data_IF_941607158408
#
_entry.id   IF_941607158408
#
_cell.length_a   1.000
_cell.length_b   1.000
_cell.length_c   1.000
_cell.angle_alpha   90.00
_cell.angle_beta   90.00
_cell.angle_gamma   90.00
#
_symmetry.space_group_name_H-M   'P 1'
#
loop_
_entity.id
_entity.type
_entity.pdbx_description
1 polymer ?
#
# COMPACT_ATOMS: atom_id res chain seq x y z
N UNK A 1 -5.91 4.69 -13.38
CA UNK A 1 -6.12 3.72 -15.05
C UNK A 1 -6.24 2.49 -14.30
N UNK A 2 -6.91 1.61 -15.38
CA UNK A 2 -6.61 -0.06 -15.11
C UNK A 2 -5.31 -0.17 -15.89
N UNK A 3 -4.41 -0.75 -14.82
CA UNK A 3 -3.57 -1.13 -14.63
C UNK A 3 -3.09 -2.30 -16.06
N UNK A 4 -4.09 -3.08 -16.53
CA UNK A 4 -3.83 -4.43 -17.14
C UNK A 4 -4.98 -4.11 -18.68
N UNK A 5 -4.37 -3.22 -19.39
CA UNK A 5 -4.97 -3.47 -20.71
C UNK A 5 -4.27 -4.27 -21.68
N UNK A 6 -4.21 -5.48 -21.79
CA UNK A 6 -2.98 -6.04 -22.30
C UNK A 6 -3.25 -7.52 -22.75
N UNK A 7 -4.61 -8.05 -22.47
CA UNK A 7 -5.12 -9.46 -23.11
C UNK A 7 -6.79 -9.14 -23.44
N UNK A 8 -7.07 -9.16 -25.01
CA UNK A 8 -8.65 -8.74 -25.50
C UNK A 8 -9.63 -9.65 -24.91
N UNK A 9 -10.13 -9.55 -23.74
CA UNK A 9 -11.46 -10.33 -23.06
C UNK A 9 -12.64 -10.05 -23.96
N UNK A 10 -12.18 -9.65 -25.41
CA UNK A 10 -13.34 -9.08 -26.31
C UNK A 10 -13.77 -10.53 -26.85
N UNK A 11 -13.23 -11.71 -27.12
CA UNK A 11 -13.72 -12.91 -27.38
C UNK A 11 -14.63 -13.43 -26.42
N UNK A 12 -14.58 -13.32 -24.84
CA UNK A 12 -15.62 -13.55 -24.06
C UNK A 12 -16.78 -13.59 -24.03
N UNK A 13 -18.14 -14.47 -23.61
CA UNK A 13 -19.70 -13.95 -23.54
C UNK A 13 -19.64 -13.11 -22.59
N UNK A 14 -21.14 -12.48 -22.57
CA UNK A 14 -20.76 -11.13 -22.60
C UNK A 14 -21.00 -11.21 -20.77
N UNK A 15 -21.63 -12.05 -20.09
CA UNK A 15 -22.05 -12.47 -18.66
C UNK A 15 -20.46 -12.80 -17.81
N UNK A 16 -19.22 -13.30 -18.62
CA UNK A 16 -18.07 -13.99 -18.27
C UNK A 16 -17.18 -13.06 -17.76
N UNK A 17 -17.39 -11.80 -18.99
CA UNK A 17 -16.96 -10.58 -18.62
C UNK A 17 -17.55 -9.89 -18.07
N UNK A 18 -18.10 -9.25 -17.39
CA UNK A 18 -19.12 -8.66 -16.34
C UNK A 18 -18.64 -9.99 -15.05
N UNK A 19 -18.45 -10.63 -15.00
CA UNK A 19 -17.90 -11.34 -13.80
C UNK A 19 -16.29 -11.14 -13.56
N UNK A 20 -15.21 -11.65 -14.60
CA UNK A 20 -14.18 -10.91 -14.60
C UNK A 20 -14.13 -9.51 -14.15
N UNK A 21 -15.00 -8.59 -14.42
CA UNK A 21 -15.22 -7.02 -14.29
C UNK A 21 -14.87 -6.85 -12.66
N UNK A 22 -16.05 -7.28 -12.04
CA UNK A 22 -16.65 -7.64 -10.76
C UNK A 22 -14.84 -7.67 -10.15
N UNK A 23 -14.22 -8.56 -10.47
CA UNK A 23 -12.99 -9.34 -9.52
C UNK A 23 -11.75 -8.80 -10.20
N UNK A 24 -11.76 -7.41 -10.64
CA UNK A 24 -10.27 -7.05 -11.51
C UNK A 24 -9.64 -6.01 -9.96
N UNK A 25 -10.50 -5.49 -9.74
CA UNK A 25 -9.84 -4.99 -8.75
C UNK A 25 -9.07 -5.90 -7.63
N UNK A 26 -9.47 -6.68 -7.07
CA UNK A 26 -9.60 -7.72 -6.14
C UNK A 26 -7.80 -8.15 -7.14
N UNK A 27 -8.21 -8.85 -8.56
CA UNK A 27 -6.85 -9.51 -8.90
C UNK A 27 -5.97 -8.45 -9.00
N UNK A 28 -6.17 -7.12 -9.23
CA UNK A 28 -5.03 -6.31 -9.38
C UNK A 28 -4.25 -5.93 -8.36
N UNK A 29 -5.12 -6.13 -7.11
CA UNK A 29 -4.68 -5.43 -5.76
C UNK A 29 -3.89 -6.96 -5.07
N UNK A 30 -4.23 -7.91 -5.36
CA UNK A 30 -3.78 -9.21 -5.08
C UNK A 30 -2.18 -9.83 -5.92
N UNK A 31 -2.34 -8.82 -6.84
CA UNK A 31 -0.87 -8.99 -8.09
C UNK A 31 -0.17 -7.98 -7.44
N UNK A 32 -0.43 -6.96 -7.23
CA UNK A 32 0.01 -5.78 -6.33
C UNK A 32 1.16 -6.31 -4.65
N UNK A 33 0.52 -7.13 -4.25
CA UNK A 33 1.04 -7.35 -3.05
C UNK A 33 1.56 -8.50 -3.06
N UNK A 34 1.74 -9.39 -4.14
CA UNK A 34 2.13 -10.47 -3.80
C UNK A 34 1.57 -11.70 -3.38
N UNK A 35 -0.02 -11.05 -3.21
CA UNK A 35 -1.03 -12.42 -2.37
C UNK A 35 -1.34 -13.39 -3.77
N UNK A 36 -1.49 -14.71 -3.73
CA UNK A 36 -1.61 -15.74 -4.23
C UNK A 36 -3.05 -16.26 -3.62
N UNK A 37 -4.28 -15.96 -4.87
CA UNK A 37 -5.78 -16.72 -4.37
C UNK A 37 -5.87 -17.51 -4.91
N UNK A 38 -6.62 -18.65 -4.42
CA UNK A 38 -7.07 -19.87 -4.47
C UNK A 38 -9.00 -19.79 -4.32
N UNK A 39 -9.39 -19.45 -5.40
CA UNK A 39 -10.89 -19.31 -5.01
C UNK A 39 -11.96 -20.58 -5.31
N UNK A 40 -12.88 -20.55 -4.80
CA UNK A 40 -13.52 -21.73 -4.34
C UNK A 40 -14.89 -22.25 -4.76
N UNK A 41 -15.28 -22.31 -5.65
CA UNK A 41 -17.03 -22.74 -6.03
C UNK A 41 -17.33 -23.90 -5.68
N UNK A 42 -18.41 -23.47 -4.90
CA UNK A 42 -19.51 -24.43 -4.22
C UNK A 42 -20.43 -24.80 -4.76
N UNK A 43 -20.86 -24.47 -6.38
CA UNK A 43 -21.95 -24.52 -7.15
C UNK A 43 -22.54 -23.23 -7.60
N UNK A 44 -21.84 -22.03 -7.94
CA UNK A 44 -22.17 -20.94 -8.72
C UNK A 44 -21.37 -20.34 -10.33
N UNK A 45 -22.08 -19.63 -10.53
CA UNK A 45 -22.06 -19.81 -12.13
C UNK A 45 -20.66 -18.92 -12.70
N UNK A 46 -19.69 -18.69 -11.59
CA UNK A 46 -18.66 -17.66 -12.43
C UNK A 46 -17.24 -18.14 -12.48
N UNK A 47 -17.34 -19.46 -12.61
CA UNK A 47 -16.08 -20.25 -12.95
C UNK A 47 -14.90 -19.87 -13.74
N UNK A 48 -15.37 -19.39 -14.78
CA UNK A 48 -14.26 -18.16 -15.31
C UNK A 48 -13.49 -17.03 -14.86
N UNK A 49 -14.22 -16.56 -14.23
CA UNK A 49 -13.63 -15.52 -13.32
C UNK A 49 -12.74 -15.61 -12.49
N UNK A 50 -13.46 -16.98 -11.87
CA UNK A 50 -12.17 -18.13 -10.31
C UNK A 50 -10.87 -17.79 -11.23
N UNK A 51 -11.07 -18.47 -12.52
CA UNK A 51 -9.81 -19.32 -13.41
C UNK A 51 -8.70 -17.66 -13.47
N UNK A 52 -9.49 -16.74 -14.30
CA UNK A 52 -8.79 -15.83 -14.67
C UNK A 52 -8.19 -15.54 -13.06
N UNK A 53 -8.43 -15.19 -11.97
CA UNK A 53 -7.99 -14.34 -10.41
C UNK A 53 -7.09 -15.50 -10.42
N UNK A 54 -7.07 -16.61 -9.97
CA UNK A 54 -6.15 -17.85 -9.62
C UNK A 54 -5.07 -17.80 -10.59
N UNK A 55 -5.19 -17.35 -11.86
CA UNK A 55 -4.12 -17.63 -13.46
C UNK A 55 -3.40 -16.55 -12.88
N UNK A 56 -3.81 -15.54 -12.43
CA UNK A 56 -3.58 -14.27 -13.18
C UNK A 56 -2.91 -13.73 -11.53
N UNK A 57 -3.11 -14.55 -10.32
CA UNK A 57 -2.12 -14.15 -9.11
C UNK A 57 -1.40 -15.56 -8.82
N UNK A 58 -1.04 -16.64 -10.07
CA UNK A 58 -0.44 -17.65 -9.65
C UNK A 58 -0.90 -18.88 -8.75
N UNK A 59 -2.41 -18.75 -8.13
CA UNK A 59 -3.19 -20.19 -7.76
C UNK A 59 -3.67 -20.97 -8.93
N UNK A 60 -4.85 -21.54 -8.35
CA UNK A 60 -5.39 -22.66 -8.65
C UNK A 60 -6.98 -22.46 -8.19
N UNK A 61 -7.76 -22.20 -9.07
CA UNK A 61 -9.44 -22.53 -9.02
C UNK A 61 -9.41 -23.63 -8.85
N UNK A 62 -10.79 -24.10 -7.84
CA UNK A 62 -11.32 -25.40 -7.31
C UNK A 62 -13.07 -25.09 -7.80
N UNK A 63 -13.12 -25.58 -8.25
CA UNK A 63 -14.60 -25.94 -9.05
C UNK A 63 -15.39 -27.03 -8.28
N UNK A 64 -16.08 -26.94 -8.10
CA UNK A 64 -16.94 -28.35 -7.40
C UNK A 64 -16.41 -29.50 -6.89
N UNK A 65 -15.26 -28.55 -5.80
CA UNK A 65 -13.98 -29.30 -5.10
C UNK A 65 -15.46 -29.69 -3.94
N UNK A 66 -14.88 -30.92 -3.36
CA UNK A 66 -16.05 -31.55 -2.17
C UNK A 66 -14.83 -30.51 -1.02
N UNK A 67 -15.40 -29.92 -0.23
CA UNK A 67 -14.61 -29.05 0.84
C UNK A 67 -13.41 -29.45 1.39
N UNK A 68 -13.52 -31.43 1.68
CA UNK A 68 -12.37 -31.86 2.24
C UNK A 68 -11.50 -32.15 1.48
N UNK A 69 -11.47 -31.78 0.08
CA UNK A 69 -10.68 -32.57 -0.57
C UNK A 69 -9.43 -30.88 -1.03
N UNK A 70 -10.02 -30.14 -1.08
CA UNK A 70 -9.09 -28.82 -1.23
C UNK A 70 -8.66 -27.99 -0.61
N UNK A 71 -8.26 -28.40 0.97
CA UNK A 71 -7.14 -27.99 1.85
C UNK A 71 -6.13 -28.82 1.33
N UNK A 72 -6.10 -29.86 1.13
CA UNK A 72 -4.90 -31.38 1.35
C UNK A 72 -4.81 -30.82 -0.31
N UNK A 73 -4.56 -29.76 -1.05
CA UNK A 73 -4.85 -29.78 -2.88
C UNK A 73 -4.01 -28.54 -2.51
N UNK A 74 -4.55 -27.42 -1.62
CA UNK A 74 -3.41 -26.23 -1.45
C UNK A 74 -2.36 -26.28 -1.02
N UNK A 75 -2.43 -27.29 0.36
CA UNK A 75 -1.28 -27.81 1.16
C UNK A 75 -0.26 -28.04 0.37
N UNK A 76 -0.57 -29.15 -0.45
CA UNK A 76 0.40 -29.81 -1.93
C UNK A 76 0.85 -29.12 -2.25
N UNK A 77 0.00 -27.84 -3.42
CA UNK A 77 0.51 -26.93 -3.64
C UNK A 77 1.01 -25.67 -3.09
N UNK A 78 1.16 -25.79 -1.87
CA UNK A 78 1.79 -24.13 -1.08
C UNK A 78 3.24 -25.41 -0.56
N UNK A 79 3.32 -26.47 -0.68
CA UNK A 79 4.06 -27.37 -0.28
C UNK A 79 5.57 -27.46 -0.59
N UNK A 80 5.23 -27.25 -2.47
CA UNK A 80 6.06 -27.36 -3.56
C UNK A 80 6.55 -26.20 -4.37
N UNK A 81 6.70 -25.12 -3.51
CA UNK A 81 7.43 -23.56 -4.50
C UNK A 81 9.33 -23.48 -4.06
N UNK A 82 9.47 -23.11 -5.19
CA UNK A 82 11.06 -22.65 -5.02
C UNK A 82 11.01 -21.35 -5.14
N UNK A 83 11.10 -20.64 -4.05
CA UNK A 83 11.66 -19.19 -4.42
C UNK A 83 13.20 -18.56 -5.01
N UNK A 84 12.83 -18.16 -6.35
CA UNK A 84 13.82 -17.76 -6.88
C UNK A 84 13.99 -16.35 -7.03
N UNK A 85 14.73 -16.39 -6.30
CA UNK A 85 15.28 -14.31 -6.15
C UNK A 85 16.53 -14.59 -6.95
N UNK A 86 15.53 -12.89 -8.04
CA UNK A 86 16.55 -12.37 -9.24
C UNK A 86 16.73 -10.68 -8.78
N UNK A 87 17.87 -10.21 -9.02
CA UNK A 87 17.99 -8.94 -9.17
C UNK A 87 17.35 -8.35 -10.62
N UNK A 88 16.26 -8.03 -10.58
CA UNK A 88 15.26 -7.02 -11.69
C UNK A 88 15.71 -5.77 -11.35
N UNK A 89 16.18 -4.89 -12.74
CA UNK A 89 16.40 -3.75 -12.34
C UNK A 89 14.93 -2.82 -12.31
N UNK A 90 14.33 -3.05 -11.68
CA UNK A 90 13.42 -2.26 -11.25
C UNK A 90 13.66 -0.72 -11.17
N UNK A 91 12.90 0.14 -12.18
CA UNK A 91 12.66 1.57 -11.93
C UNK A 91 11.90 2.32 -11.16
N UNK A 92 10.98 1.61 -10.66
CA UNK A 92 9.72 2.03 -9.67
C UNK A 92 8.52 3.21 -10.00
N UNK A 93 8.36 2.43 -11.22
CA UNK A 93 7.52 3.77 -12.13
C UNK A 93 6.50 2.77 -12.27
N UNK A 94 5.54 2.51 -11.41
CA UNK A 94 4.11 1.63 -11.16
C UNK A 94 4.28 1.15 -12.97
N UNK A 95 5.01 0.69 -13.00
CA UNK A 95 4.54 -0.30 -14.46
C UNK A 95 4.28 -1.73 -14.12
N UNK A 96 3.48 -2.26 -15.39
CA UNK A 96 3.37 -3.99 -14.81
C UNK A 96 4.73 -4.33 -15.81
N UNK A 97 5.12 -5.62 -15.46
CA UNK A 97 5.95 -5.96 -16.28
C UNK A 97 5.40 -7.30 -16.55
N UNK A 98 5.57 -8.32 -17.44
CA UNK A 98 5.61 -9.43 -17.25
C UNK A 98 6.48 -10.62 -17.53
N UNK A 99 6.11 -11.38 -16.81
CA UNK A 99 7.07 -12.95 -15.99
C UNK A 99 7.10 -13.62 -17.09
N UNK A 100 8.01 -14.27 -17.59
CA UNK A 100 8.27 -15.34 -18.33
C UNK A 100 9.44 -16.68 -18.09
N UNK A 101 8.52 -17.93 -17.92
CA UNK A 101 9.79 -18.61 -17.44
C UNK A 101 10.01 -19.77 -18.48
N UNK A 102 11.26 -20.05 -19.07
CA UNK A 102 11.76 -20.96 -20.23
C UNK A 102 11.91 -21.78 -19.29
N UNK A 103 11.97 -23.48 -19.23
CA UNK A 103 11.48 -24.90 -19.17
C UNK A 103 12.61 -25.35 -20.24
N UNK A 104 13.76 -25.67 -18.99
CA UNK A 104 15.28 -26.23 -20.07
C UNK A 104 14.30 -27.88 -20.44
N UNK A 105 13.94 -28.57 -19.30
CA UNK A 105 13.59 -29.90 -19.82
C UNK A 105 11.55 -29.96 -20.12
N UNK A 106 11.34 -30.38 -20.97
CA UNK A 106 9.99 -30.42 -22.24
C UNK A 106 9.05 -31.05 -21.04
N UNK A 107 9.40 -31.91 -20.34
CA UNK A 107 8.96 -32.88 -19.50
C UNK A 107 8.30 -31.93 -18.10
N UNK A 108 8.58 -31.04 -17.75
CA UNK A 108 8.15 -30.51 -17.06
C UNK A 108 7.30 -29.45 -17.10
N UNK A 109 6.31 -28.49 -16.33
CA UNK A 109 5.62 -27.80 -16.02
C UNK A 109 5.91 -27.00 -15.18
N UNK A 110 5.57 -25.75 -15.49
CA UNK A 110 5.67 -24.21 -14.34
C UNK A 110 4.40 -23.91 -14.30
N UNK A 111 3.90 -23.32 -12.91
CA UNK A 111 3.01 -22.26 -12.82
C UNK A 111 3.47 -20.91 -12.10
N UNK A 112 3.80 -19.92 -13.24
CA UNK A 112 3.72 -18.91 -12.61
C UNK A 112 2.91 -17.44 -12.68
N UNK A 113 2.94 -16.87 -11.60
CA UNK A 113 1.79 -15.42 -12.15
C UNK A 113 2.62 -14.83 -12.96
N UNK A 114 1.80 -14.43 -14.06
CA UNK A 114 1.90 -13.57 -15.31
C UNK A 114 2.97 -12.64 -15.82
N UNK A 115 2.76 -11.87 -14.20
CA UNK A 115 2.87 -10.38 -14.05
C UNK A 115 2.93 -9.81 -12.87
N UNK A 116 3.90 -8.77 -12.95
CA UNK A 116 4.32 -7.97 -11.09
C UNK A 116 4.00 -6.44 -11.50
N UNK A 117 3.34 -5.85 -10.53
CA UNK A 117 3.38 -4.30 -10.66
C UNK A 117 4.55 -4.22 -10.03
N UNK A 118 5.41 -3.11 -10.45
CA UNK A 118 6.97 -2.43 -10.29
C UNK A 118 6.29 -1.34 -9.48
N UNK A 119 6.42 -1.14 -7.82
CA UNK A 119 6.01 -0.48 -7.42
C UNK A 119 6.53 0.88 -7.26
N UNK A 120 5.98 2.22 -7.69
CA UNK A 120 6.89 3.57 -6.84
C UNK A 120 7.16 3.53 -5.32
N UNK A 121 8.38 3.93 -4.87
CA UNK A 121 8.68 4.65 -3.54
C UNK A 121 7.21 5.37 -2.93
N UNK A 122 6.18 6.27 -3.70
CA UNK A 122 5.46 7.24 -3.45
C UNK A 122 4.17 6.67 -3.27
N UNK A 123 3.66 5.28 -4.36
CA UNK A 123 2.31 4.23 -4.34
C UNK A 123 2.75 3.35 -2.69
N UNK A 124 3.78 2.51 -2.65
CA UNK A 124 3.91 1.76 -1.90
C UNK A 124 4.04 2.80 -0.25
N UNK A 125 4.42 3.61 -0.07
CA UNK A 125 4.27 4.97 1.06
C UNK A 125 2.81 5.07 0.98
N UNK A 126 1.69 5.51 0.15
CA UNK A 126 0.33 5.87 0.34
C UNK A 126 -0.17 4.44 0.74
N UNK A 127 0.01 3.19 -0.02
CA UNK A 127 -0.30 1.99 0.87
C UNK A 127 -0.15 1.88 2.09
N UNK A 128 1.22 1.98 2.75
CA UNK A 128 1.43 1.40 4.03
C UNK A 128 0.48 2.63 5.11
N UNK A 129 0.79 3.86 4.82
CA UNK A 129 -0.67 4.67 4.94
C UNK A 129 -1.88 4.30 4.95
N UNK A 130 -2.39 4.01 3.99
CA UNK A 130 -3.88 3.34 3.72
C UNK A 130 -3.97 1.70 4.29
N UNK A 131 -3.37 0.74 4.48
CA UNK A 131 -3.12 -0.03 5.04
C UNK A 131 -2.92 -0.06 6.88
N UNK A 132 -2.60 1.02 7.40
CA UNK A 132 -2.35 1.24 8.80
C UNK A 132 -3.84 2.34 8.97
N UNK A 133 -4.93 3.01 7.63
CA UNK A 133 -5.63 2.99 8.34
C UNK A 133 -6.88 2.19 8.49
N UNK A 134 -7.02 0.99 7.67
CA UNK A 134 -7.64 0.11 7.47
C UNK A 134 -7.69 -1.13 8.92
N UNK A 135 -6.37 -1.57 9.13
CA UNK A 135 -5.49 -2.60 9.71
C UNK A 135 -5.44 -2.32 11.34
N UNK A 136 -4.90 -0.64 11.32
CA UNK A 136 -4.04 -0.62 12.51
C UNK A 136 -2.21 -1.01 12.47
N UNK A 137 -1.30 -0.58 13.03
CA UNK A 137 -0.16 -1.75 13.56
C UNK A 137 -0.66 -1.72 14.92
N UNK A 138 0.60 -3.42 15.17
CA UNK A 138 0.93 -3.52 16.62
C UNK A 138 1.31 -2.30 17.52
N UNK A 139 0.98 -2.15 18.90
CA UNK A 139 1.08 -1.02 19.98
C UNK A 139 2.92 -0.61 19.35
N UNK A 140 3.71 -1.17 19.09
CA UNK A 140 5.38 -1.07 19.35
C UNK A 140 6.10 0.43 18.27
N UNK A 141 4.83 0.47 17.33
CA UNK A 141 5.34 1.48 16.22
C UNK A 141 4.89 3.02 16.63
N UNK A 142 4.64 3.38 17.55
CA UNK A 142 3.97 4.68 17.89
C UNK A 142 5.03 5.39 18.14
N UNK A 143 6.08 6.27 17.33
CA UNK A 143 6.54 7.17 17.76
C UNK A 143 6.81 8.40 17.38
N UNK A 144 5.41 8.70 16.16
CA UNK A 144 5.18 10.28 16.21
C UNK A 144 4.34 10.47 16.82
N UNK A 145 4.77 11.73 17.83
CA UNK A 145 4.33 13.03 18.69
C UNK A 145 3.55 13.51 18.02
N UNK A 146 2.31 13.87 17.96
CA UNK A 146 0.58 14.63 17.23
C UNK A 146 0.29 15.17 18.67
N UNK A 147 0.39 16.64 18.16
CA UNK A 147 -0.04 18.12 18.47
C UNK A 147 -1.09 19.08 18.45
N UNK A 148 -2.19 18.49 18.30
CA UNK A 148 -3.51 19.71 17.59
C UNK A 148 -3.53 20.56 18.94
N UNK A 149 -3.48 22.21 18.36
CA UNK A 149 -3.59 23.49 19.11
C UNK A 149 -4.99 24.03 18.45
N UNK A 150 -5.60 24.49 19.63
CA UNK A 150 -7.05 25.06 19.04
C UNK A 150 -7.11 25.74 17.60
N UNK A 151 -8.24 25.01 17.21
CA UNK A 151 -8.68 25.69 15.90
C UNK A 151 -9.15 27.21 15.69
N UNK A 152 -9.04 27.56 14.79
CA UNK A 152 -9.25 28.81 14.31
C UNK A 152 -10.40 28.72 12.76
N UNK A 153 -12.16 29.69 13.10
CA UNK A 153 -12.71 29.47 11.85
C UNK A 153 -11.76 30.47 10.84
N UNK A 154 -11.68 29.60 9.60
CA UNK A 154 -10.68 30.05 8.09
C UNK A 154 -11.50 29.90 7.03
N UNK A 155 -13.15 30.14 6.97
CA UNK A 155 -13.70 30.01 5.99
C UNK A 155 -15.53 29.54 6.62
N UNK A 156 -16.43 29.51 5.55
CA UNK A 156 -17.61 28.35 5.69
C UNK A 156 -17.16 27.46 6.06
N UNK A 157 -17.62 26.52 7.14
CA UNK A 157 -17.34 25.28 7.22
C UNK A 157 -15.96 24.92 7.26
N UNK A 158 -14.80 25.66 7.37
CA UNK A 158 -13.55 25.57 7.29
C UNK A 158 -12.39 25.51 8.58
N UNK A 159 -12.06 25.26 9.68
CA UNK A 159 -11.41 25.61 10.36
C UNK A 159 -9.49 25.14 9.96
N UNK A 160 -8.45 26.32 10.30
CA UNK A 160 -7.60 25.90 10.53
C UNK A 160 -6.78 25.62 11.64
N UNK A 161 -6.43 24.62 11.31
CA UNK A 161 -5.45 23.64 12.84
C UNK A 161 -4.12 23.51 12.93
N UNK A 162 -3.87 24.45 13.99
CA UNK A 162 -2.00 24.48 14.17
C UNK A 162 -2.14 22.89 14.40
N UNK A 163 -0.74 21.96 13.82
CA UNK A 163 -0.68 20.72 14.21
C UNK A 163 0.95 20.98 14.06
N UNK A 164 1.60 20.39 15.36
CA UNK A 164 3.06 19.94 15.62
C UNK A 164 3.25 18.47 15.68
N UNK A 165 4.02 17.77 14.88
CA UNK A 165 4.72 16.64 14.57
C UNK A 165 5.67 16.57 15.95
N UNK A 166 6.16 15.20 16.32
CA UNK A 166 7.83 14.88 16.93
C UNK A 166 7.76 13.65 16.39
N UNK A 167 9.30 13.71 16.47
CA UNK A 167 9.59 12.20 15.96
C UNK A 167 11.48 11.72 16.31
N UNK A 168 11.82 10.70 16.97
CA UNK A 168 13.03 10.70 16.71
C UNK A 168 13.75 10.99 15.42
N UNK A 169 14.80 12.06 15.41
CA UNK A 169 15.50 12.10 14.11
C UNK A 169 17.09 11.07 14.00
N UNK A 170 16.91 10.74 15.05
CA UNK A 170 18.20 9.45 14.53
C UNK A 170 18.17 8.20 14.12
N UNK A 171 16.87 8.31 13.85
CA UNK A 171 16.34 6.56 13.12
C UNK A 171 16.03 7.57 11.49
N UNK A 172 16.45 8.61 11.22
CA UNK A 172 16.49 8.94 9.93
C UNK A 172 17.76 9.12 9.03
N UNK A 173 17.86 9.05 7.41
CA UNK A 173 18.88 9.02 6.55
C UNK A 173 19.33 10.57 6.00
N UNK A 174 20.83 10.77 7.06
CA UNK A 174 21.12 12.19 7.14
C UNK A 174 22.07 11.85 5.78
N UNK A 175 21.63 13.29 4.64
CA UNK A 175 22.12 13.80 3.42
C UNK A 175 23.15 15.02 4.18
N UNK A 176 24.33 14.37 3.43
CA UNK A 176 25.63 15.33 3.78
C UNK A 176 25.28 16.54 2.36
N UNK A 177 25.34 17.74 3.67
CA UNK A 177 25.51 18.97 2.66
C UNK A 177 26.84 20.01 2.34
N UNK A 178 27.43 21.35 2.09
CA UNK A 178 28.40 21.78 2.17
C UNK A 178 28.57 22.64 3.44
N UNK A 179 27.33 22.20 3.62
CA UNK A 179 27.03 23.30 5.26
C UNK A 179 26.64 22.56 7.10
N UNK A 180 26.53 21.01 6.48
CA UNK A 180 26.16 20.32 7.95
C UNK A 180 25.21 18.88 7.07
N UNK A 181 23.91 19.17 7.22
CA UNK A 181 23.49 18.06 6.84
C UNK A 181 21.97 18.51 7.03
N UNK A 182 21.37 17.90 5.76
CA UNK A 182 19.59 18.10 5.65
C UNK A 182 19.28 16.68 5.66
N UNK A 183 17.58 16.78 5.82
CA UNK A 183 17.18 15.34 5.99
C UNK A 183 15.82 16.03 5.43
N UNK A 184 15.88 15.77 4.30
CA UNK A 184 14.04 16.06 3.08
C UNK A 184 13.59 14.74 3.93
N UNK A 185 12.34 15.38 4.86
CA UNK A 185 11.35 14.54 4.63
C UNK A 185 9.60 15.15 3.90
N UNK A 186 8.93 14.13 4.24
CA UNK A 186 7.39 14.32 4.14
C UNK A 186 6.59 14.09 5.34
N UNK A 187 5.89 15.43 5.29
CA UNK A 187 4.37 14.91 6.18
C UNK A 187 3.32 14.19 5.32
N UNK A 188 2.63 13.19 5.62
CA UNK A 188 1.44 13.04 4.89
C UNK A 188 -0.02 12.78 6.01
N UNK A 189 -0.83 13.60 5.38
CA UNK A 189 -2.03 14.06 6.27
C UNK A 189 -3.11 13.15 5.86
N UNK A 190 -3.89 12.44 6.42
CA UNK A 190 -5.56 11.93 5.53
C UNK A 190 -6.67 12.08 6.90
N UNK A 191 -7.55 12.65 6.41
CA UNK A 191 -8.51 13.03 7.16
C UNK A 191 -9.95 11.79 7.32
N UNK A 192 -10.19 10.97 8.22
CA UNK A 192 -11.41 9.73 8.40
C UNK A 192 -12.55 10.71 8.86
N UNK A 193 -13.52 11.14 8.60
CA UNK A 193 -15.14 11.53 9.27
C UNK A 193 -16.02 10.01 9.59
N UNK A 194 -16.60 10.61 10.69
CA UNK A 194 -17.37 9.14 11.19
C UNK A 194 -17.92 8.13 10.50
N UNK A 195 -18.13 8.72 9.23
CA UNK A 195 -19.05 7.65 8.26
C UNK A 195 -17.79 6.85 7.07
N UNK A 196 -16.52 7.17 7.81
CA UNK A 196 -15.73 6.79 7.43
C UNK A 196 -15.27 7.09 6.15
N UNK A 197 -15.84 8.39 5.22
CA UNK A 197 -15.31 9.08 3.94
C UNK A 197 -13.91 9.47 4.50
N UNK A 198 -12.99 9.46 3.22
CA UNK A 198 -11.48 10.08 3.47
C UNK A 198 -11.43 10.70 2.76
N UNK A 199 -10.46 11.62 3.45
CA UNK A 199 -9.86 12.99 2.63
C UNK A 199 -9.06 12.11 1.48
N UNK A 200 -8.55 12.78 0.26
CA UNK A 200 -7.30 12.75 -0.13
C UNK A 200 -6.30 12.66 0.25
N UNK A 201 -4.51 12.39 0.47
CA UNK A 201 -3.65 12.20 1.17
C UNK A 201 -2.79 13.57 0.64
N UNK A 202 -3.09 14.85 1.58
CA UNK A 202 -2.23 15.50 1.43
C UNK A 202 -0.78 15.68 1.96
N UNK A 203 0.51 15.66 0.69
CA UNK A 203 1.44 15.49 0.97
C UNK A 203 2.31 16.61 0.88
N UNK A 204 3.40 17.18 2.14
CA UNK A 204 3.75 18.33 2.20
C UNK A 204 5.44 17.87 2.74
N UNK A 205 5.83 18.60 1.33
CA UNK A 205 7.50 18.30 1.93
C UNK A 205 8.13 19.27 2.70
N UNK A 206 9.10 18.78 3.36
CA UNK A 206 9.61 19.54 4.31
C UNK A 206 10.81 19.41 4.43
N UNK A 207 11.96 20.41 4.97
CA UNK A 207 13.60 20.10 5.20
C UNK A 207 13.62 20.65 6.50
N UNK A 208 14.59 19.45 7.46
CA UNK A 208 15.72 19.76 8.25
C UNK A 208 16.72 20.20 7.82
N UNK A 209 17.19 21.17 8.97
CA UNK A 209 19.07 21.39 8.46
C UNK A 209 19.27 21.49 10.11
N UNK A 210 20.79 21.08 9.70
CA UNK A 210 21.48 21.28 11.14
C UNK A 210 23.02 20.88 10.81
N UNK A 211 23.90 21.60 11.54
CA UNK A 211 25.62 21.67 11.61
C UNK A 211 26.12 20.33 11.95
N UNK A 212 25.13 19.66 13.36
CA UNK A 212 25.66 18.65 13.44
C UNK A 212 24.41 17.48 13.40
N UNK A 213 24.86 15.88 13.56
CA UNK A 213 24.01 14.90 13.65
C UNK A 213 23.29 15.32 14.44
N UNK A 214 21.91 14.90 14.29
CA UNK A 214 21.05 14.69 15.60
C UNK A 214 21.66 13.50 16.71
N UNK A 215 21.19 13.90 18.22
CA UNK A 215 21.92 12.88 19.08
C UNK A 215 20.92 11.63 19.20
N UNK A 216 21.61 10.46 19.94
CA UNK A 216 20.98 9.37 20.07
C UNK A 216 19.24 9.51 21.17
N UNK A 217 18.50 9.56 20.55
CA UNK A 217 17.15 9.57 21.66
C UNK A 217 16.62 11.18 20.66
N UNK A 218 17.17 12.11 20.52
CA UNK A 218 16.67 13.95 20.15
C UNK A 218 15.16 13.52 19.11
N UNK A 219 14.39 14.39 19.59
CA UNK A 219 13.14 14.66 18.88
C UNK A 219 13.06 16.16 18.32
N UNK A 220 13.14 15.83 17.34
CA UNK A 220 12.94 16.91 16.64
C UNK A 220 11.30 17.19 16.25
N UNK A 221 11.16 18.88 16.04
CA UNK A 221 9.76 18.86 15.75
C UNK A 221 9.64 19.78 15.06
N UNK A 222 8.24 19.70 14.38
CA UNK A 222 7.66 20.41 12.68
C UNK A 222 6.26 20.88 12.99
N UNK A 223 5.97 21.99 12.57
CA UNK A 223 4.51 22.95 13.07
C UNK A 223 4.46 23.22 11.64
N UNK A 224 2.80 23.29 11.47
CA UNK A 224 2.57 23.36 9.88
C UNK A 224 0.30 23.36 10.57
N UNK A 225 0.19 24.62 9.71
CA UNK A 225 -1.24 24.82 9.74
C UNK A 225 -2.16 23.85 8.88
N UNK A 226 -3.07 22.61 9.36
CA UNK A 226 -3.87 22.08 8.24
C UNK A 226 -5.16 23.22 8.13
N UNK A 227 -5.95 22.82 6.70
CA UNK A 227 -7.05 23.68 6.77
C UNK A 227 -7.91 22.41 6.36
N UNK A 228 -8.98 22.24 7.01
CA UNK A 228 -9.65 20.98 7.99
C UNK A 228 -11.27 21.58 7.33
N UNK A 229 -12.11 20.12 7.27
CA UNK A 229 -13.55 20.65 7.74
C UNK A 229 -13.72 20.93 9.35
N UNK A 230 -14.81 21.52 9.01
CA UNK A 230 -15.44 21.96 10.65
C UNK A 230 -16.23 21.13 11.00
N UNK A 231 -15.82 19.77 10.93
CA UNK A 231 -16.64 18.60 11.81
C UNK A 231 -15.83 17.39 12.84
N UNK A 232 -16.23 16.78 13.11
CA UNK A 232 -15.62 15.52 13.93
C UNK A 232 -14.93 15.01 12.64
N UNK A 233 -13.85 14.74 13.20
CA UNK A 233 -12.72 13.53 12.41
C UNK A 233 -11.54 13.35 12.86
N UNK A 234 -10.89 11.58 12.45
CA UNK A 234 -9.80 11.08 12.84
C UNK A 234 -8.74 11.67 12.03
N UNK A 235 -7.51 12.40 12.23
CA UNK A 235 -6.33 12.57 11.19
C UNK A 235 -5.54 11.70 11.56
N UNK A 236 -5.28 11.01 10.45
CA UNK A 236 -3.80 9.94 9.98
C UNK A 236 -2.71 11.23 10.29
N UNK A 237 -1.57 10.87 10.40
CA UNK A 237 -0.04 11.79 10.09
C UNK A 237 0.39 10.65 10.44
N UNK A 238 1.66 10.75 9.37
CA UNK A 238 2.82 10.36 9.08
C UNK A 238 3.59 11.08 8.81
N UNK A 239 5.16 11.08 9.33
CA UNK A 239 6.04 11.19 8.30
C UNK A 239 6.88 10.11 8.01
N UNK A 240 7.33 10.69 7.19
CA UNK A 240 8.17 9.73 5.71
C UNK A 240 9.51 10.68 5.38
N UNK A 241 10.29 9.64 5.39
CA UNK A 241 11.95 9.64 4.90
C UNK A 241 12.38 8.81 3.71
N UNK A 242 12.13 9.79 2.50
CA UNK A 242 12.39 9.60 1.29
C UNK A 242 14.21 8.81 1.30
N UNK A 243 14.48 9.36 1.20
CA UNK A 243 15.84 8.59 1.54
C UNK A 243 16.50 7.39 2.18
N UNK A 244 15.05 6.72 3.42
CA UNK A 244 15.65 5.83 4.16
C UNK A 244 14.16 4.70 3.93
N UNK A 245 14.25 4.24 5.44
CA UNK A 245 12.80 3.51 5.28
C UNK A 245 12.17 3.24 6.63
N UNK A 246 12.59 4.70 7.21
CA UNK A 246 12.19 5.30 8.22
C UNK A 246 10.62 6.01 8.12
N UNK A 247 9.13 5.38 8.63
CA UNK A 247 8.23 6.29 8.89
C UNK A 247 7.58 6.07 10.09
N UNK A 248 6.92 7.23 10.69
CA UNK A 248 6.23 7.34 12.20
C UNK A 248 5.04 8.04 11.23
N UNK A 249 4.32 7.48 12.31
CA UNK A 249 2.96 8.08 12.36
C UNK A 249 1.96 7.66 13.69
N UNK A 250 0.89 8.72 14.10
CA UNK A 250 -0.23 8.67 14.84
C UNK A 250 -1.17 8.92 14.19
N UNK A 251 -2.53 8.43 15.05
CA UNK A 251 -4.01 9.06 14.79
C UNK A 251 -4.77 10.04 15.83
N UNK A 252 -4.77 10.66 15.77
CA UNK A 252 -5.10 11.81 16.78
C UNK A 252 -6.57 11.82 16.26
N UNK A 253 -7.63 12.32 17.19
CA UNK A 253 -8.88 12.30 16.80
C UNK A 253 -9.14 13.93 17.12
N UNK A 254 -9.52 14.72 15.91
CA UNK A 254 -10.24 16.29 15.75
C UNK A 254 -11.42 16.34 16.37
N UNK A 255 -11.88 17.28 17.03
CA UNK A 255 -13.04 17.75 17.50
C UNK A 255 -12.83 19.50 18.00
N UNK A 256 -13.49 19.66 16.68
CA UNK A 256 -13.61 21.05 16.49
C UNK A 256 -14.23 21.90 18.04
#
# INVERSE_FOLDING_TARGET
PPLCAGESYGSLPRAERRGVAKLRLLTDTANQLGFTIYPIDMGLHERHAFDVLARETGGRSFVNARFTDFFGEVVSDTRSYYWLGFNAPLTGVDHVRQITVELLRPELSARLRPSLVELSPERLAAMRVESRLLFGDRPETALLGVELASSRPAGEGIVETPLTVSFPADSLSLVATEHGYALPLELQIAALDENGRRSAIATVPFQLSGTEPPRPGERVRYSTTLRLRDAPQTLLVSVHDPAGIAAFWNKVDLRP
#
